data_IF_727211020993
#
_entry.id   IF_727211020993
#
_cell.length_a   1.000
_cell.length_b   1.000
_cell.length_c   1.000
_cell.angle_alpha   90.00
_cell.angle_beta   90.00
_cell.angle_gamma   90.00
#
_symmetry.space_group_name_H-M   'P 1'
#
loop_
_entity.id
_entity.type
_entity.pdbx_description
1 polymer ?
#
# COMPACT_ATOMS: atom_id res chain seq x y z
N UNK A 1 10.86 33.72 2.71
CA UNK A 1 11.05 32.25 3.01
C UNK A 1 10.99 31.40 1.63
N UNK A 2 11.66 30.81 1.88
CA UNK A 2 11.73 29.65 0.35
C UNK A 2 11.25 28.59 0.94
N UNK A 3 9.77 28.31 0.15
CA UNK A 3 9.46 26.88 -0.02
C UNK A 3 10.15 26.20 -1.15
N UNK A 4 10.76 24.69 0.00
CA UNK A 4 11.38 23.74 -1.42
C UNK A 4 10.39 22.66 -1.72
N UNK A 5 9.86 22.58 -2.54
CA UNK A 5 8.80 21.53 -3.51
C UNK A 5 9.76 20.31 -3.73
N UNK A 6 9.48 19.78 -2.34
CA UNK A 6 10.26 18.15 -2.77
C UNK A 6 9.20 17.01 -2.87
N UNK A 7 9.25 16.94 -4.79
CA UNK A 7 8.72 15.76 -5.37
C UNK A 7 8.92 14.70 -5.70
N UNK A 8 8.14 13.90 -4.05
CA UNK A 8 8.08 12.33 -3.96
C UNK A 8 7.72 11.84 -5.01
N UNK A 9 8.26 10.80 -6.09
CA UNK A 9 7.04 10.25 -6.75
C UNK A 9 6.82 9.16 -5.60
N UNK A 10 5.66 8.63 -6.14
CA UNK A 10 4.71 7.22 -5.59
C UNK A 10 4.47 6.90 -6.64
N UNK A 11 4.40 5.60 -6.46
CA UNK A 11 4.18 4.54 -7.36
C UNK A 11 3.38 3.57 -6.42
N UNK A 12 1.84 3.34 -7.12
CA UNK A 12 0.92 2.76 -6.88
C UNK A 12 0.90 1.44 -6.95
N UNK A 13 1.61 0.43 -5.67
CA UNK A 13 1.27 -1.27 -5.69
C UNK A 13 0.41 -1.67 -5.57
N UNK A 14 0.04 -2.65 -6.07
CA UNK A 14 -1.26 -3.83 -6.10
C UNK A 14 -0.53 -4.88 -4.70
N UNK A 15 -1.77 -5.08 -3.22
CA UNK A 15 -1.71 -5.75 -1.79
C UNK A 15 -2.58 -6.45 -2.20
N UNK A 16 -2.30 -7.59 -1.72
CA UNK A 16 -3.46 -8.84 -0.69
C UNK A 16 -3.11 -8.18 0.89
N UNK A 17 -4.06 -8.24 1.59
CA UNK A 17 -3.93 -8.19 2.97
C UNK A 17 -4.67 -9.50 3.80
N UNK A 18 -4.29 -9.89 4.43
CA UNK A 18 -5.28 -10.81 5.31
C UNK A 18 -5.13 -9.93 6.41
N UNK A 19 -6.33 -9.90 7.50
CA UNK A 19 -6.05 -9.40 9.14
C UNK A 19 -6.02 -10.64 9.76
N UNK A 20 -6.07 -10.17 11.12
CA UNK A 20 -6.26 -11.29 12.14
C UNK A 20 -7.51 -11.39 12.25
N UNK A 21 -9.06 -11.03 12.01
CA UNK A 21 -10.10 -11.22 12.18
C UNK A 21 -10.29 -12.17 10.65
N UNK A 22 -9.97 -12.39 10.14
CA UNK A 22 -9.49 -13.67 8.78
C UNK A 22 -9.81 -12.73 7.87
N UNK A 23 -10.53 -11.49 7.94
CA UNK A 23 -11.13 -10.97 6.36
C UNK A 23 -9.78 -11.03 5.41
N UNK A 24 -10.06 -10.71 4.27
CA UNK A 24 -9.04 -10.30 2.96
C UNK A 24 -9.19 -9.29 2.12
N UNK A 25 -8.10 -8.18 2.20
CA UNK A 25 -8.34 -6.52 1.51
C UNK A 25 -7.39 -6.86 0.81
N UNK A 26 -8.15 -6.53 -1.00
CA UNK A 26 -7.24 -6.20 -1.86
C UNK A 26 -7.43 -4.69 -2.18
N UNK A 27 -6.40 -3.98 -2.76
CA UNK A 27 -5.89 -2.96 -2.98
C UNK A 27 -4.69 -2.53 -3.29
N UNK A 28 -4.78 -1.30 -3.51
CA UNK A 28 -2.97 -0.42 -3.98
C UNK A 28 -2.70 0.28 -2.53
N UNK A 29 -1.71 0.44 -2.99
CA UNK A 29 -0.28 1.24 -1.46
C UNK A 29 0.80 2.00 -2.08
N UNK A 30 0.81 2.94 -1.75
CA UNK A 30 0.93 3.89 -2.09
C UNK A 30 3.21 3.93 -1.66
N UNK A 31 3.59 3.33 -2.46
CA UNK A 31 4.69 3.17 -2.38
C UNK A 31 5.77 4.49 -2.44
N UNK A 32 6.68 4.85 -1.66
CA UNK A 32 7.00 6.57 -1.72
C UNK A 32 8.72 6.31 -2.09
N UNK A 33 9.27 6.01 -2.92
CA UNK A 33 10.26 6.05 -3.53
C UNK A 33 11.39 7.35 -4.13
N UNK A 34 12.22 8.07 -3.23
CA UNK A 34 12.77 9.20 -4.13
C UNK A 34 13.86 8.53 -5.06
N UNK A 35 14.23 7.20 -4.87
CA UNK A 35 14.80 6.50 -5.87
C UNK A 35 14.55 5.37 -6.78
N UNK A 36 13.01 5.32 -6.45
CA UNK A 36 12.26 4.24 -7.63
C UNK A 36 12.51 2.87 -6.50
N UNK A 37 13.63 2.84 -5.50
CA UNK A 37 13.92 1.52 -4.36
C UNK A 37 13.09 1.04 -3.19
N UNK A 38 11.81 1.81 -2.95
CA UNK A 38 11.31 1.59 -1.75
C UNK A 38 10.11 0.21 -2.53
N UNK A 39 10.05 -0.66 -1.51
CA UNK A 39 9.48 -1.79 -1.58
C UNK A 39 8.30 -1.85 -0.65
N UNK A 40 7.28 -3.03 -0.96
CA UNK A 40 5.91 -2.83 -0.42
C UNK A 40 6.86 -3.05 1.39
N UNK A 41 7.41 -3.95 1.74
CA UNK A 41 8.14 -4.54 2.65
C UNK A 41 8.91 -3.40 3.87
N UNK A 42 9.43 -2.11 3.19
CA UNK A 42 9.64 -1.00 3.61
C UNK A 42 8.82 -0.41 4.91
N UNK A 43 7.41 -0.41 4.15
CA UNK A 43 6.32 0.60 3.98
C UNK A 43 5.80 0.26 5.95
N UNK A 44 5.77 -1.28 6.00
CA UNK A 44 5.57 -2.28 7.02
C UNK A 44 6.54 -2.10 8.19
N UNK A 45 8.08 -2.28 7.97
CA UNK A 45 9.01 -2.64 8.83
C UNK A 45 9.53 -1.31 9.14
N UNK A 46 10.04 -0.27 8.30
CA UNK A 46 11.05 1.26 8.32
C UNK A 46 10.30 2.05 9.50
N UNK A 47 8.37 2.20 8.81
CA UNK A 47 7.73 3.19 9.01
C UNK A 47 7.40 3.08 10.18
N UNK A 48 7.57 3.96 10.96
CA UNK A 48 6.91 3.90 12.52
C UNK A 48 5.50 3.67 12.58
N UNK A 49 4.81 4.67 11.57
CA UNK A 49 3.38 5.12 11.02
C UNK A 49 2.31 3.43 11.66
N UNK A 50 1.72 3.92 12.51
CA UNK A 50 0.80 2.76 13.04
C UNK A 50 -0.27 2.59 12.07
N UNK A 51 -0.81 3.53 10.77
CA UNK A 51 -2.07 3.18 9.91
C UNK A 51 -1.18 3.13 8.86
N UNK A 52 -1.55 2.32 7.95
CA UNK A 52 -1.44 2.36 6.64
C UNK A 52 -2.43 2.42 5.44
N UNK A 53 -2.57 3.43 4.44
CA UNK A 53 -3.37 3.80 3.52
C UNK A 53 -3.54 3.04 2.51
N UNK A 54 -4.67 2.28 2.51
CA UNK A 54 -5.02 1.62 1.00
C UNK A 54 -6.01 2.42 -0.19
N UNK A 55 -5.70 2.46 -1.12
CA UNK A 55 -6.26 3.13 -2.24
C UNK A 55 -7.25 1.94 -2.77
N UNK A 56 -8.07 2.38 -3.69
CA UNK A 56 -8.76 1.17 -4.47
C UNK A 56 -9.40 -0.30 -4.33
N UNK A 57 -9.79 -0.15 -3.07
CA UNK A 57 -10.13 -1.07 -2.32
C UNK A 57 -11.16 -2.05 -2.99
N UNK A 58 -11.26 -3.54 -3.34
CA UNK A 58 -11.80 -4.36 -3.75
C UNK A 58 -12.53 -4.92 -2.79
N UNK A 59 -13.30 -4.29 -2.07
CA UNK A 59 -14.35 -5.00 -1.13
C UNK A 59 -15.57 -4.93 -1.34
N UNK A 60 -16.33 -6.25 -1.32
CA UNK A 60 -17.51 -6.20 -2.02
C UNK A 60 -18.94 -5.45 -1.53
N UNK A 61 -18.53 -4.72 0.11
CA UNK A 61 -19.48 -4.08 0.18
C UNK A 61 -19.84 -2.69 -0.72
N UNK A 62 -17.89 -1.84 -1.03
CA UNK A 62 -18.20 -0.98 -2.05
C UNK A 62 -17.06 -1.07 -2.65
N UNK A 63 -16.41 -0.44 -4.09
CA UNK A 63 -15.59 -0.83 -5.01
C UNK A 63 -14.74 0.88 -4.94
N UNK A 64 -13.54 1.41 -4.67
CA UNK A 64 -13.19 2.36 -4.63
C UNK A 64 -13.10 3.06 -3.66
N UNK A 65 -13.52 2.53 -1.88
CA UNK A 65 -13.17 3.14 -1.12
C UNK A 65 -11.65 3.27 -0.51
N UNK A 66 -11.46 4.19 -0.01
CA UNK A 66 -10.13 4.70 0.99
C UNK A 66 -10.54 3.75 2.29
N UNK A 67 -8.96 2.92 2.55
CA UNK A 67 -9.17 2.28 3.99
C UNK A 67 -7.83 3.02 4.88
N UNK A 68 -8.23 3.15 5.89
CA UNK A 68 -6.90 3.17 6.79
C UNK A 68 -7.05 1.96 7.74
N UNK A 69 -5.93 1.09 7.68
CA UNK A 69 -6.00 0.50 8.28
C UNK A 69 -4.55 0.16 9.61
N UNK A 70 -4.93 -0.39 10.60
CA UNK A 70 -4.06 -0.63 11.97
C UNK A 70 -2.87 -2.27 11.47
N UNK A 71 -1.50 -1.46 11.85
CA UNK A 71 -0.38 -2.63 11.07
C UNK A 71 -0.31 -3.49 12.51
N UNK A 72 -0.97 -3.53 13.65
CA UNK A 72 -1.06 -4.38 14.42
C UNK A 72 -2.38 -5.45 14.31
N UNK A 73 -3.05 -4.86 13.50
CA UNK A 73 -4.22 -6.04 12.69
C UNK A 73 -3.96 -7.07 11.29
N UNK A 74 -3.07 -6.49 11.06
CA UNK A 74 -2.58 -7.33 9.57
C UNK A 74 -1.41 -8.25 10.19
N UNK A 75 -1.99 -9.67 9.56
CA UNK A 75 -1.35 -10.78 9.71
C UNK A 75 -0.56 -11.05 8.51
N UNK A 76 -0.42 -10.86 7.47
CA UNK A 76 0.50 -11.17 6.20
C UNK A 76 -0.13 -10.08 5.02
N UNK A 77 0.87 -9.76 4.41
CA UNK A 77 0.60 -9.04 2.85
C UNK A 77 1.32 -9.70 2.09
N UNK A 78 0.88 -9.21 0.79
CA UNK A 78 1.29 -10.33 -0.94
C UNK A 78 1.16 -8.92 -1.44
N UNK A 79 2.45 -8.52 -1.83
CA UNK A 79 2.58 -7.48 -3.05
C UNK A 79 1.59 -8.52 -4.75
N UNK A 80 1.17 -7.65 -5.14
CA UNK A 80 0.54 -8.18 -6.30
C UNK A 80 1.42 -8.45 -7.64
N UNK A 81 2.00 -9.45 -7.96
CA UNK A 81 2.90 -9.66 -9.33
C UNK A 81 2.44 -8.95 -10.62
N UNK A 82 2.96 -7.58 -11.39
CA UNK A 82 2.29 -6.92 -12.30
C UNK A 82 2.46 -8.21 -13.15
N UNK A 83 1.76 -9.04 -13.84
CA UNK A 83 2.09 -9.60 -15.29
C UNK A 83 2.58 -8.43 -16.06
N UNK A 84 3.55 -8.51 -16.84
CA UNK A 84 4.07 -8.09 -17.85
C UNK A 84 3.59 -8.88 -19.23
N UNK A 85 2.34 -8.33 -19.49
CA UNK A 85 1.95 -9.09 -20.91
C UNK A 85 2.72 -8.52 -21.78
N UNK A 86 3.49 -9.62 -22.17
CA UNK A 86 4.77 -9.36 -23.44
C UNK A 86 3.72 -9.34 -24.79
N UNK A 87 3.74 -8.40 -25.08
CA UNK A 87 2.94 -8.24 -26.66
C UNK A 87 4.14 -8.82 -27.84
#
# INVERSE_FOLDING_TARGET
MSVRVISRRYTPAGVIIKLLDGSIIKGKINVAGADGTHRVSDLFVLRKDQFIVLTEVESGEIPGKVLIINKDSIMWVVPEEKREEKD
#
